data_IF_333544341218
#
_entry.id   IF_333544341218
#
_cell.length_a   1.000
_cell.length_b   1.000
_cell.length_c   1.000
_cell.angle_alpha   90.00
_cell.angle_beta   90.00
_cell.angle_gamma   90.00
#
_symmetry.space_group_name_H-M   'P 1'
#
loop_
_entity.id
_entity.type
_entity.pdbx_description
1 polymer ?
#
# COMPACT_ATOMS: atom_id res chain seq x y z
N UNK A 1 -51.38 -17.08 -26.49
CA UNK A 1 -51.19 -17.31 -25.65
C UNK A 1 -49.30 -16.79 -25.80
N UNK A 2 -48.64 -15.55 -25.92
CA UNK A 2 -47.43 -15.59 -26.38
C UNK A 2 -46.67 -15.48 -25.15
N UNK A 3 -45.38 -15.78 -25.13
CA UNK A 3 -44.36 -16.13 -24.16
C UNK A 3 -43.59 -14.74 -24.35
N UNK A 4 -43.82 -13.98 -24.03
CA UNK A 4 -43.07 -13.22 -23.95
C UNK A 4 -41.29 -12.99 -22.59
N UNK A 5 -40.61 -13.76 -23.63
CA UNK A 5 -39.29 -13.79 -22.51
C UNK A 5 -38.43 -12.77 -22.71
N UNK A 6 -38.11 -12.43 -21.45
CA UNK A 6 -37.40 -11.22 -21.24
C UNK A 6 -36.35 -10.47 -21.88
N UNK A 7 -35.99 -10.29 -23.05
CA UNK A 7 -34.87 -10.27 -23.34
C UNK A 7 -34.06 -9.07 -22.43
N UNK A 8 -34.60 -8.05 -21.50
CA UNK A 8 -34.09 -6.78 -21.32
C UNK A 8 -33.15 -7.31 -19.68
N UNK A 9 -33.92 -8.54 -19.20
CA UNK A 9 -33.11 -9.04 -17.81
C UNK A 9 -31.62 -9.71 -18.86
N UNK A 10 -31.69 -10.57 -19.67
CA UNK A 10 -30.49 -10.64 -20.02
C UNK A 10 -29.24 -10.16 -20.68
N UNK A 11 -29.49 -8.42 -21.10
CA UNK A 11 -28.91 -7.80 -21.19
C UNK A 11 -28.34 -6.79 -20.86
N UNK A 12 -29.02 -6.89 -19.06
CA UNK A 12 -28.22 -6.53 -18.11
C UNK A 12 -27.25 -6.97 -17.33
N UNK A 13 -27.63 -8.35 -17.21
CA UNK A 13 -26.58 -9.40 -16.81
C UNK A 13 -25.22 -9.50 -17.92
N UNK A 14 -25.43 -9.27 -18.94
CA UNK A 14 -24.37 -9.87 -20.04
C UNK A 14 -23.19 -7.85 -19.64
N UNK A 15 -24.44 -6.96 -19.72
CA UNK A 15 -23.32 -5.74 -19.59
C UNK A 15 -22.54 -5.63 -18.06
N UNK A 16 -23.53 -6.28 -17.45
CA UNK A 16 -22.82 -6.06 -15.44
C UNK A 16 -21.12 -7.19 -15.94
N UNK A 17 -21.37 -8.18 -16.25
CA UNK A 17 -20.30 -9.42 -16.73
C UNK A 17 -19.05 -8.67 -17.47
N UNK A 18 -19.53 -7.90 -18.62
CA UNK A 18 -18.35 -7.12 -19.71
C UNK A 18 -18.02 -5.60 -18.69
N UNK A 19 -18.21 -5.32 -17.70
CA UNK A 19 -17.28 -4.16 -17.38
C UNK A 19 -16.09 -4.94 -16.78
N UNK A 20 -14.89 -5.72 -17.78
CA UNK A 20 -13.89 -5.86 -17.56
C UNK A 20 -12.95 -4.90 -16.22
N UNK A 21 -13.36 -5.46 -15.02
CA UNK A 21 -12.56 -4.52 -13.67
C UNK A 21 -11.51 -3.82 -14.36
N UNK A 22 -11.02 -2.51 -14.49
CA UNK A 22 -10.39 -1.72 -15.35
C UNK A 22 -9.26 -1.98 -14.41
N UNK A 23 -7.99 -2.47 -14.21
CA UNK A 23 -6.41 -2.76 -13.80
C UNK A 23 -6.39 -0.91 -12.83
N UNK A 24 -6.58 -1.34 -11.62
CA UNK A 24 -5.99 0.29 -10.68
C UNK A 24 -4.62 0.43 -10.13
N UNK A 25 -4.14 1.27 -11.24
CA UNK A 25 -2.61 1.50 -11.23
C UNK A 25 -3.04 2.93 -9.91
N UNK A 26 -1.48 2.97 -8.97
CA UNK A 26 -1.29 3.79 -8.35
C UNK A 26 -0.10 4.36 -7.88
N UNK A 27 0.77 5.01 -7.73
CA UNK A 27 1.96 5.53 -7.40
C UNK A 27 2.10 6.33 -6.03
N UNK A 28 3.39 5.82 -5.50
CA UNK A 28 3.54 6.33 -3.93
C UNK A 28 4.72 8.06 -3.94
N UNK A 29 3.74 8.98 -3.16
CA UNK A 29 4.40 9.78 -2.94
C UNK A 29 5.48 9.38 -2.35
N UNK A 30 5.98 8.92 -1.45
CA UNK A 30 6.97 8.61 -0.90
C UNK A 30 8.39 8.93 -2.20
N UNK A 31 8.08 8.46 -2.99
CA UNK A 31 9.22 8.17 -4.23
C UNK A 31 9.17 9.72 -5.02
N UNK A 32 8.59 10.74 -4.23
CA UNK A 32 8.59 12.18 -4.78
C UNK A 32 9.52 13.08 -3.49
N UNK A 33 10.00 12.29 -2.44
CA UNK A 33 10.44 13.47 -1.50
C UNK A 33 11.81 13.82 -2.51
N UNK A 34 11.85 15.47 -2.18
CA UNK A 34 11.39 16.32 -0.83
C UNK A 34 10.46 17.34 -1.25
N UNK A 35 9.44 16.40 -2.30
CA UNK A 35 7.74 17.57 -2.88
C UNK A 35 6.92 17.59 -1.48
N UNK A 36 6.42 18.68 -1.22
CA UNK A 36 5.40 18.75 -0.74
C UNK A 36 4.45 17.71 -0.87
N UNK A 37 3.52 16.97 -0.04
CA UNK A 37 2.33 15.99 -0.71
C UNK A 37 1.57 16.15 -1.81
N UNK A 38 0.76 17.70 -1.69
CA UNK A 38 -0.37 18.15 -2.52
C UNK A 38 0.64 17.76 -3.78
N UNK A 39 1.65 18.94 -4.06
CA UNK A 39 2.45 18.83 -5.08
C UNK A 39 2.69 17.27 -5.85
N UNK A 40 3.07 16.10 -5.15
CA UNK A 40 3.40 15.13 -5.28
C UNK A 40 1.95 14.39 -5.53
N UNK A 41 0.95 14.79 -4.81
CA UNK A 41 -0.51 13.99 -5.46
C UNK A 41 -0.67 14.82 -6.78
N UNK A 42 -0.43 16.14 -6.88
CA UNK A 42 -0.83 16.42 -8.48
C UNK A 42 0.18 16.16 -9.93
N UNK A 43 1.41 16.15 -9.40
CA UNK A 43 2.47 15.05 -10.28
C UNK A 43 1.91 13.83 -10.01
N UNK A 44 0.98 13.09 -9.69
CA UNK A 44 0.83 11.62 -10.42
C UNK A 44 0.07 11.93 -10.83
N UNK A 45 -1.32 12.67 -10.95
CA UNK A 45 -2.29 13.09 -11.28
C UNK A 45 -2.31 13.00 -12.76
N UNK A 46 -1.13 14.49 -12.54
CA UNK A 46 -0.67 14.59 -13.88
C UNK A 46 -0.09 14.16 -14.87
N UNK A 47 0.44 12.79 -14.39
CA UNK A 47 1.13 11.49 -15.04
C UNK A 47 -0.18 10.74 -15.99
N UNK A 48 -1.06 10.55 -15.52
CA UNK A 48 -2.62 9.98 -15.62
C UNK A 48 -2.95 8.89 -14.86
N UNK A 49 -2.48 8.62 -13.59
CA UNK A 49 -3.25 8.45 -12.31
C UNK A 49 -4.27 8.56 -11.96
N UNK A 50 -5.48 7.67 -11.60
CA UNK A 50 -6.56 8.09 -11.03
C UNK A 50 -6.68 8.12 -9.63
N UNK A 51 -5.79 7.27 -8.81
CA UNK A 51 -4.99 7.11 -7.36
C UNK A 51 -3.79 7.24 -7.33
N UNK A 52 -3.50 7.27 -6.03
CA UNK A 52 -2.00 7.39 -5.40
C UNK A 52 -2.31 6.72 -4.34
N UNK A 53 -0.72 6.41 -3.84
CA UNK A 53 -0.51 6.26 -2.00
C UNK A 53 -0.18 6.98 -1.57
N UNK A 54 -0.11 7.57 -0.58
CA UNK A 54 -0.05 8.54 0.52
C UNK A 54 1.00 8.76 1.42
N UNK A 55 2.15 8.45 1.39
CA UNK A 55 3.19 8.16 2.51
C UNK A 55 3.55 9.97 3.49
N UNK A 56 3.00 10.53 4.02
CA UNK A 56 2.90 11.76 4.70
C UNK A 56 4.31 11.72 5.45
N UNK A 57 4.75 12.95 4.73
CA UNK A 57 6.37 13.38 4.89
C UNK A 57 6.25 14.54 6.74
N UNK A 58 5.25 15.04 6.61
CA UNK A 58 5.14 15.42 7.94
C UNK A 58 3.69 15.28 8.53
N UNK A 59 3.67 15.36 9.85
CA UNK A 59 2.31 15.46 11.13
C UNK A 59 1.17 16.11 10.66
N UNK A 60 1.41 17.51 10.13
CA UNK A 60 0.57 18.77 9.67
C UNK A 60 -0.19 17.87 7.81
N UNK A 61 0.31 16.73 7.63
CA UNK A 61 -0.62 16.23 6.16
C UNK A 61 -1.47 15.26 6.83
N UNK A 62 -2.08 14.85 7.91
CA UNK A 62 -2.55 14.56 8.34
C UNK A 62 -4.18 15.32 9.27
N UNK A 63 -3.61 16.65 8.59
CA UNK A 63 -4.58 17.54 8.85
C UNK A 63 -5.93 17.84 7.98
N UNK A 64 -6.76 18.54 8.34
CA UNK A 64 -8.14 19.22 7.99
C UNK A 64 -8.06 20.20 6.84
N UNK A 65 -6.48 20.86 7.24
CA UNK A 65 -6.13 21.97 6.50
C UNK A 65 -5.68 21.28 4.98
N UNK A 66 -4.65 20.60 5.34
CA UNK A 66 -3.85 19.63 4.35
C UNK A 66 -5.05 18.81 3.39
N UNK A 67 -5.55 17.98 4.00
CA UNK A 67 -6.88 17.32 3.37
C UNK A 67 -7.71 18.16 2.28
N UNK A 68 -7.85 19.32 2.92
CA UNK A 68 -8.70 20.21 1.81
C UNK A 68 -7.93 20.63 0.31
N UNK A 69 -6.45 20.42 0.53
CA UNK A 69 -5.44 20.62 -0.31
C UNK A 69 -5.56 19.29 -1.52
N UNK A 70 -5.30 18.14 -0.48
CA UNK A 70 -5.50 16.91 -1.18
C UNK A 70 -6.45 16.43 -2.37
N UNK A 71 -7.73 17.08 -1.80
CA UNK A 71 -8.91 17.28 -2.31
C UNK A 71 -9.17 17.57 -3.71
N UNK A 72 -8.03 19.21 -3.61
CA UNK A 72 -8.24 19.61 -4.83
C UNK A 72 -7.31 19.12 -5.81
N UNK A 73 -6.27 18.28 -5.79
CA UNK A 73 -5.91 17.42 -6.79
C UNK A 73 -7.17 16.84 -7.30
N UNK A 74 -8.00 15.98 -7.04
CA UNK A 74 -8.89 15.49 -7.74
C UNK A 74 -8.43 14.24 -7.59
N UNK A 75 -7.43 13.78 -7.22
CA UNK A 75 -6.63 12.47 -7.36
C UNK A 75 -7.51 11.59 -6.11
N UNK A 76 -7.73 10.22 -6.34
CA UNK A 76 -8.11 9.16 -5.35
C UNK A 76 -6.93 8.58 -4.50
N UNK A 77 -6.85 8.13 -2.82
CA UNK A 77 -6.06 7.51 -2.23
C UNK A 77 -6.09 6.13 -2.37
N UNK A 78 -5.65 5.12 -3.15
CA UNK A 78 -5.71 3.67 -2.79
C UNK A 78 -5.45 3.69 -1.60
N UNK A 79 -4.11 3.25 -1.33
CA UNK A 79 -3.56 3.74 0.18
C UNK A 79 -2.42 4.67 0.80
N UNK A 80 -2.82 4.97 2.12
CA UNK A 80 -1.80 5.51 2.54
C UNK A 80 -0.50 4.60 3.62
N UNK A 81 0.62 4.98 2.84
CA UNK A 81 1.42 4.29 4.23
C UNK A 81 1.95 4.85 5.69
N UNK A 82 1.86 3.92 6.04
CA UNK A 82 2.25 4.35 7.59
C UNK A 82 3.38 5.30 7.65
N UNK A 83 3.46 6.71 8.06
CA UNK A 83 4.49 7.24 7.49
C UNK A 83 5.92 6.96 8.93
N UNK A 84 6.89 6.54 8.08
CA UNK A 84 8.17 6.09 8.52
C UNK A 84 8.36 7.07 9.79
N UNK A 85 8.42 8.62 9.83
CA UNK A 85 8.63 9.25 10.65
C UNK A 85 7.75 8.95 12.09
N UNK A 86 7.10 8.51 12.02
CA UNK A 86 5.93 8.13 13.15
C UNK A 86 6.11 6.90 13.55
N UNK A 87 7.25 5.80 13.31
CA UNK A 87 7.11 4.63 14.00
C UNK A 87 7.46 4.89 15.28
N UNK A 88 8.10 5.74 15.73
CA UNK A 88 8.55 5.85 16.76
C UNK A 88 7.29 6.29 18.16
N UNK A 89 5.93 6.61 17.44
CA UNK A 89 4.77 6.80 18.46
C UNK A 89 4.36 5.57 17.81
N UNK A 90 4.22 4.45 17.26
CA UNK A 90 3.70 3.55 16.83
C UNK A 90 3.73 2.33 17.61
N UNK A 91 5.52 2.22 17.35
CA UNK A 91 6.04 0.97 18.24
C UNK A 91 6.68 0.93 18.94
N UNK A 92 5.64 1.87 20.16
CA UNK A 92 6.47 2.32 21.67
C UNK A 92 5.66 1.96 22.47
N UNK A 93 6.41 1.09 23.52
CA UNK A 93 5.82 0.48 25.20
C UNK A 93 5.24 1.94 25.90
N UNK A 94 6.20 2.70 25.45
CA UNK A 94 5.64 4.49 25.98
C UNK A 94 4.18 4.92 26.54
N UNK A 95 3.58 5.21 26.90
CA UNK A 95 1.86 5.16 27.00
C UNK A 95 1.73 6.20 26.55
N UNK A 96 2.36 7.77 26.81
CA UNK A 96 1.63 8.55 26.53
C UNK A 96 2.56 9.05 24.89
N UNK A 97 3.18 8.46 24.16
CA UNK A 97 3.81 8.48 23.18
C UNK A 97 2.90 7.67 21.95
N UNK A 98 1.96 6.30 22.38
CA UNK A 98 1.10 6.08 21.96
C UNK A 98 0.08 6.51 21.98
N UNK A 99 -0.34 7.24 23.19
CA UNK A 99 -1.37 8.14 22.74
C UNK A 99 -1.57 9.20 22.17
N UNK A 100 -0.41 9.93 22.01
CA UNK A 100 -0.61 10.87 20.67
C UNK A 100 -0.69 10.19 19.20
N UNK A 101 0.50 8.91 19.30
CA UNK A 101 0.63 8.46 18.10
C UNK A 101 -1.21 7.78 17.82
N UNK A 102 -2.13 7.62 18.55
CA UNK A 102 -3.37 7.13 18.58
C UNK A 102 -3.78 8.44 17.75
N UNK A 103 -3.72 9.44 18.26
CA UNK A 103 -4.71 10.70 18.15
C UNK A 103 -3.90 11.17 16.34
N UNK A 104 -3.01 11.28 16.33
CA UNK A 104 -2.22 11.57 14.47
C UNK A 104 -2.89 10.00 13.83
N UNK A 105 -2.62 8.87 14.62
CA UNK A 105 -3.36 8.16 13.18
C UNK A 105 -4.82 8.18 12.68
N UNK A 106 -6.03 8.66 13.92
CA UNK A 106 -7.41 9.07 13.69
C UNK A 106 -7.20 9.89 13.13
N UNK A 107 -6.53 10.92 12.93
CA UNK A 107 -6.36 12.33 12.25
C UNK A 107 -6.20 11.45 10.52
N UNK A 108 -5.17 10.74 10.27
CA UNK A 108 -4.88 10.42 9.29
C UNK A 108 -5.77 9.42 8.83
N UNK A 109 -6.35 8.60 9.30
CA UNK A 109 -7.58 7.23 9.04
C UNK A 109 -8.61 8.60 8.38
N UNK A 110 -9.32 9.35 8.89
CA UNK A 110 -10.21 10.15 8.80
C UNK A 110 -9.64 11.07 7.49
N UNK A 111 -8.65 11.53 7.09
CA UNK A 111 -7.86 12.16 6.16
C UNK A 111 -8.36 11.04 4.43
N UNK A 112 -7.60 10.10 5.03
CA UNK A 112 -7.81 8.82 4.38
C UNK A 112 -8.99 8.25 3.57
N UNK A 113 -10.02 8.34 4.81
CA UNK A 113 -11.63 8.08 4.44
C UNK A 113 -12.14 9.08 3.79
N UNK A 114 -12.22 10.35 3.98
CA UNK A 114 -12.19 11.16 2.77
C UNK A 114 -11.79 11.09 1.47
N UNK A 115 -10.36 11.03 1.51
CA UNK A 115 -10.25 10.87 0.26
C UNK A 115 -10.00 9.27 -0.52
N UNK A 116 -10.83 8.56 0.14
CA UNK A 116 -11.82 7.05 -0.70
C UNK A 116 -10.33 6.19 -0.26
N UNK A 117 -9.94 6.52 0.83
CA UNK A 117 -8.30 5.32 0.42
C UNK A 117 -9.23 4.30 1.35
N UNK A 118 -8.30 3.04 1.05
CA UNK A 118 -9.13 1.50 1.14
C UNK A 118 -7.77 0.58 1.57
N UNK A 119 -6.93 1.00 2.10
CA UNK A 119 -5.77 0.20 2.49
C UNK A 119 -4.73 1.18 3.40
N UNK A 120 -3.96 0.66 4.74
CA UNK A 120 -3.22 1.41 5.44
C UNK A 120 -2.12 0.23 5.32
N UNK A 121 -0.72 0.81 4.97
CA UNK A 121 0.12 -0.27 4.76
C UNK A 121 1.15 0.34 6.12
N UNK A 122 1.75 -1.06 6.71
CA UNK A 122 2.23 -0.73 7.80
C UNK A 122 3.19 -2.11 7.64
N UNK A 123 4.30 -1.74 8.17
CA UNK A 123 5.34 -2.46 8.52
C UNK A 123 5.64 -3.73 9.40
N UNK A 124 6.09 -4.30 9.66
CA UNK A 124 5.64 -5.44 10.77
C UNK A 124 6.89 -5.25 12.16
N UNK A 125 6.07 -4.90 13.16
CA UNK A 125 6.96 -4.91 14.28
C UNK A 125 8.31 -5.82 14.65
N UNK A 126 9.77 -5.28 14.73
CA UNK A 126 10.78 -6.14 15.39
C UNK A 126 11.11 -5.91 16.49
N UNK A 127 10.84 -7.03 16.73
CA UNK A 127 11.32 -7.68 18.15
C UNK A 127 12.60 -7.11 18.85
N UNK A 128 13.20 -6.50 19.70
CA UNK A 128 14.28 -6.82 20.13
C UNK A 128 14.87 -6.67 21.28
N UNK A 129 14.24 -6.37 22.56
CA UNK A 129 14.35 -7.46 23.59
C UNK A 129 14.35 -8.69 24.08
N UNK A 130 15.08 -9.39 24.02
CA UNK A 130 14.40 -11.04 24.41
C UNK A 130 13.91 -10.64 26.10
N UNK A 131 13.17 -11.32 27.04
CA UNK A 131 12.72 -11.59 28.13
C UNK A 131 12.05 -10.48 29.05
N UNK A 132 11.59 -9.66 27.98
CA UNK A 132 10.66 -8.14 28.28
C UNK A 132 9.55 -7.84 27.44
N UNK A 133 8.98 -9.18 26.91
CA UNK A 133 7.99 -9.19 26.04
C UNK A 133 6.69 -8.56 26.12
N UNK A 134 6.05 -8.65 27.68
CA UNK A 134 5.66 -8.19 28.67
C UNK A 134 5.14 -6.66 28.59
N UNK A 135 6.69 -6.12 28.73
CA UNK A 135 6.64 -4.71 28.86
C UNK A 135 7.40 -3.89 28.09
N UNK A 136 7.64 -4.89 27.10
CA UNK A 136 7.94 -3.96 25.52
C UNK A 136 7.06 -4.48 24.21
N UNK A 137 6.99 -5.53 24.02
CA UNK A 137 6.00 -6.19 22.92
C UNK A 137 4.64 -5.70 22.81
N UNK A 138 4.27 -6.82 24.44
CA UNK A 138 2.48 -6.55 24.26
C UNK A 138 2.01 -5.09 23.99
N UNK A 139 2.84 -3.71 24.70
CA UNK A 139 2.03 -2.69 24.59
C UNK A 139 1.88 -2.66 23.09
N UNK A 140 3.12 -2.55 21.90
CA UNK A 140 3.29 -2.58 20.61
C UNK A 140 2.14 -3.35 19.91
N UNK A 141 2.03 -4.83 20.02
CA UNK A 141 1.35 -5.33 19.39
C UNK A 141 -0.57 -5.13 19.94
N UNK A 142 -0.67 -4.48 20.96
CA UNK A 142 -1.71 -3.63 21.73
C UNK A 142 -2.39 -2.86 20.55
N UNK A 143 -1.24 -1.66 20.70
CA UNK A 143 -1.45 -0.58 19.42
C UNK A 143 -1.61 -1.22 18.15
N UNK A 144 -0.96 -1.96 17.72
CA UNK A 144 -1.22 -2.35 16.03
C UNK A 144 -2.77 -3.04 16.03
N UNK A 145 -3.26 -3.91 16.91
CA UNK A 145 -4.34 -4.42 16.74
C UNK A 145 -5.70 -3.40 17.08
N UNK A 146 -5.45 -2.62 18.04
CA UNK A 146 -6.35 -1.08 18.19
C UNK A 146 -5.86 -0.03 16.83
N UNK A 147 -5.11 -0.43 15.85
CA UNK A 147 -4.94 0.51 14.74
C UNK A 147 -5.89 0.07 13.35
N UNK A 148 -5.93 -1.69 13.81
CA UNK A 148 -6.68 -2.36 12.73
C UNK A 148 -7.57 -2.35 13.03
N UNK A 149 -8.08 -2.12 14.53
CA UNK A 149 -10.16 -1.89 14.82
C UNK A 149 -10.40 -0.39 14.34
N UNK A 150 -9.71 0.28 13.87
CA UNK A 150 -9.88 1.81 13.84
C UNK A 150 -9.63 1.94 12.23
N UNK A 151 -8.76 1.13 11.75
CA UNK A 151 -8.92 0.86 10.18
C UNK A 151 -10.37 0.21 9.94
N UNK A 152 -11.00 -0.72 10.46
CA UNK A 152 -12.23 -1.78 10.24
C UNK A 152 -13.34 -0.52 10.39
N UNK A 153 -13.41 0.70 11.53
CA UNK A 153 -14.61 1.69 11.82
C UNK A 153 -14.41 2.42 10.42
N UNK A 154 -13.61 2.50 9.73
CA UNK A 154 -13.72 3.29 8.04
C UNK A 154 -14.06 2.63 7.00
N UNK A 155 -13.72 1.12 7.26
CA UNK A 155 -13.80 0.24 5.74
C UNK A 155 -12.56 0.26 4.94
N UNK A 156 -11.11 0.98 6.10
CA UNK A 156 -9.79 0.64 5.71
C UNK A 156 -9.57 -0.68 5.77
N UNK A 157 -8.87 -1.28 4.74
CA UNK A 157 -8.00 -2.91 5.13
C UNK A 157 -6.53 -2.55 5.60
N UNK A 158 -6.18 -3.15 6.83
CA UNK A 158 -4.58 -2.58 6.76
C UNK A 158 -3.73 -3.67 6.82
N UNK A 159 -2.95 -3.58 5.50
CA UNK A 159 -1.83 -4.26 4.92
C UNK A 159 -0.32 -4.84 5.75
N UNK A 160 -0.20 -5.48 6.44
CA UNK A 160 1.01 -5.65 6.50
C UNK A 160 2.07 -6.45 5.41
N UNK A 161 3.25 -5.28 5.34
CA UNK A 161 3.92 -5.25 4.73
C UNK A 161 5.16 -6.21 4.70
N UNK A 162 5.62 -7.63 3.60
CA UNK A 162 6.49 -8.03 3.88
C UNK A 162 8.44 -7.29 4.24
N UNK A 163 8.97 -7.52 4.81
CA UNK A 163 9.78 -7.19 5.78
C UNK A 163 11.48 -7.92 5.57
N UNK A 164 13.33 -7.33 4.93
CA UNK A 164 14.03 -8.34 5.25
C UNK A 164 14.38 -8.97 6.25
N UNK A 165 13.69 -8.36 7.23
CA UNK A 165 14.17 -8.81 9.00
C UNK A 165 13.12 -9.85 9.04
N UNK A 166 11.49 -9.35 9.66
CA UNK A 166 10.70 -9.64 10.61
C UNK A 166 10.35 -10.76 9.96
N UNK A 167 9.71 -10.43 8.26
CA UNK A 167 8.57 -11.07 7.42
C UNK A 167 9.38 -11.47 6.62
N UNK A 168 10.91 -11.80 6.44
CA UNK A 168 11.09 -11.96 5.41
C UNK A 168 10.87 -12.90 4.07
N UNK A 169 10.49 -14.25 4.67
CA UNK A 169 9.88 -14.96 4.02
C UNK A 169 8.19 -15.37 3.68
N UNK A 170 7.45 -15.95 2.65
CA UNK A 170 5.95 -15.66 2.70
C UNK A 170 5.64 -16.57 4.00
N UNK A 171 6.29 -17.52 4.10
CA UNK A 171 6.01 -18.43 5.63
C UNK A 171 5.86 -17.32 6.87
N UNK A 172 7.03 -16.45 7.19
CA UNK A 172 6.88 -15.55 8.03
C UNK A 172 6.10 -14.57 8.19
N UNK A 173 5.78 -14.14 6.98
CA UNK A 173 4.97 -13.28 7.40
C UNK A 173 3.72 -13.58 7.32
N UNK A 174 3.41 -14.68 6.67
CA UNK A 174 1.73 -15.53 7.10
C UNK A 174 1.61 -15.93 8.07
N UNK A 175 2.68 -16.27 9.03
CA UNK A 175 2.55 -16.51 9.91
C UNK A 175 2.26 -15.46 11.20
N UNK A 176 3.24 -14.19 10.78
CA UNK A 176 2.96 -12.92 11.80
C UNK A 176 1.96 -12.46 12.07
N UNK A 177 0.73 -12.08 10.88
CA UNK A 177 -0.17 -11.94 9.78
C UNK A 177 -1.42 -12.82 10.94
N UNK A 178 -1.38 -14.31 10.60
CA UNK A 178 -2.60 -15.35 11.56
C UNK A 178 -1.90 -15.22 13.30
N UNK A 179 -0.70 -15.13 13.97
CA UNK A 179 -0.13 -14.56 15.53
C UNK A 179 -1.11 -13.50 15.47
N UNK A 180 -1.09 -12.37 15.10
CA UNK A 180 -1.62 -11.23 15.27
C UNK A 180 -3.58 -11.32 15.37
N UNK A 181 -3.69 -12.17 14.59
CA UNK A 181 -5.49 -12.97 14.76
C UNK A 181 -6.14 -11.84 14.78
N UNK A 182 -6.11 -10.69 13.98
CA UNK A 182 -7.46 -9.69 13.52
C UNK A 182 -7.84 -10.03 12.07
N UNK A 183 -9.43 -9.84 12.14
CA UNK A 183 -9.80 -9.86 10.76
C UNK A 183 -9.77 -9.04 10.13
N UNK A 184 -9.24 -7.63 10.15
CA UNK A 184 -9.26 -6.44 9.36
C UNK A 184 -7.24 -6.40 9.08
N UNK A 185 -6.49 -7.48 9.30
CA UNK A 185 -5.38 -7.61 9.19
C UNK A 185 -4.89 -8.64 7.98
N UNK A 186 -3.98 -7.69 7.00
CA UNK A 186 -3.76 -8.85 5.44
C UNK A 186 -2.28 -8.72 5.44
N UNK A 187 -1.75 -9.79 5.01
CA UNK A 187 -0.50 -9.78 4.05
C UNK A 187 -0.59 -9.19 2.74
N UNK A 188 0.81 -8.00 2.65
CA UNK A 188 0.86 -7.21 1.62
C UNK A 188 2.15 -8.15 0.86
N UNK A 189 2.34 -7.28 -0.40
CA UNK A 189 3.95 -7.92 -0.85
C UNK A 189 4.72 -6.55 -1.41
N UNK A 190 5.75 -6.52 -0.90
CA UNK A 190 6.93 -5.36 -1.59
C UNK A 190 7.72 -6.29 -2.52
N UNK A 191 7.98 -6.20 -3.64
CA UNK A 191 8.58 -7.03 -4.66
C UNK A 191 10.28 -6.77 -4.61
N UNK A 192 10.68 -5.44 -4.11
CA UNK A 192 12.02 -4.92 -3.60
C UNK A 192 12.58 -6.01 -2.04
N UNK A 193 11.59 -5.67 -1.40
CA UNK A 193 11.62 -6.54 0.14
C UNK A 193 11.83 -8.00 -0.18
N UNK A 194 11.39 -8.67 -1.08
CA UNK A 194 11.41 -9.73 -1.14
C UNK A 194 12.65 -10.18 -1.67
N UNK A 195 12.78 -9.22 -2.56
CA UNK A 195 14.39 -9.51 -3.32
C UNK A 195 15.84 -9.37 -2.33
N UNK A 196 15.39 -8.19 -1.25
CA UNK A 196 16.54 -8.09 -0.69
C UNK A 196 16.67 -9.30 0.55
N UNK A 197 15.39 -9.91 0.59
CA UNK A 197 15.16 -11.07 1.72
C UNK A 197 15.66 -12.24 0.91
N UNK A 198 16.42 -12.24 -0.42
CA UNK A 198 16.79 -13.76 -1.43
C UNK A 198 16.00 -14.10 -1.87
N UNK A 199 14.51 -14.19 -1.54
CA UNK A 199 13.02 -14.00 -2.39
C UNK A 199 12.76 -13.70 -3.62
N UNK A 200 12.42 -14.84 -4.34
CA UNK A 200 11.79 -14.35 -5.91
C UNK A 200 10.30 -14.30 -5.56
N UNK A 201 9.99 -12.49 -6.15
CA UNK A 201 8.64 -12.22 -5.65
C UNK A 201 7.25 -12.99 -6.01
N UNK A 202 7.50 -13.59 -6.94
CA UNK A 202 6.22 -14.11 -7.91
C UNK A 202 6.17 -15.79 -6.98
N UNK A 203 7.13 -16.09 -6.67
CA UNK A 203 7.03 -17.24 -5.47
C UNK A 203 6.30 -16.85 -4.37
N UNK A 204 6.94 -15.67 -3.83
CA UNK A 204 6.31 -15.47 -2.55
C UNK A 204 4.97 -14.35 -2.53
N UNK A 205 4.64 -14.13 -3.75
CA UNK A 205 3.20 -14.09 -3.60
C UNK A 205 2.35 -15.29 -4.31
N UNK A 206 2.92 -16.42 -4.76
CA UNK A 206 2.17 -17.48 -4.63
C UNK A 206 1.91 -18.29 -3.11
N UNK A 207 2.73 -18.00 -2.56
CA UNK A 207 2.74 -18.65 -1.48
C UNK A 207 1.80 -17.68 -0.01
N UNK A 208 1.67 -16.22 -0.28
CA UNK A 208 1.46 -15.43 0.69
C UNK A 208 0.92 -14.46 -0.78
N UNK A 209 -0.66 -14.56 -1.31
CA UNK A 209 -1.35 -13.49 -1.78
C UNK A 209 -1.59 -12.30 -1.22
N UNK A 210 -1.21 -11.44 -1.86
CA UNK A 210 -1.35 -10.04 -1.74
C UNK A 210 -2.41 -9.31 -1.32
N UNK A 211 -2.77 -8.66 -0.28
CA UNK A 211 -4.08 -7.92 -0.07
C UNK A 211 -3.52 -6.40 -1.07
N UNK A 212 -2.68 -5.87 -0.86
CA UNK A 212 -2.17 -5.10 -1.58
C UNK A 212 -0.91 -5.17 -2.03
N UNK A 213 -0.35 -4.13 -3.19
CA UNK A 213 1.35 -4.68 -3.60
C UNK A 213 1.79 -3.25 -4.29
N UNK A 214 3.17 -3.90 -3.48
CA UNK A 214 4.01 -2.50 -3.84
C UNK A 214 5.38 -3.40 -4.76
N UNK A 215 5.22 -2.42 -6.06
CA UNK A 215 5.90 -2.51 -7.29
C UNK A 215 7.19 -1.64 -7.34
N UNK A 216 8.39 -2.10 -6.92
CA UNK A 216 9.82 -1.84 -7.59
C UNK A 216 10.77 -2.66 -8.25
N UNK A 217 11.24 -2.00 -8.66
CA UNK A 217 12.58 -3.48 -9.44
C UNK A 217 14.29 -3.26 -8.74
N UNK A 218 14.59 -4.21 -9.14
CA UNK A 218 15.80 -4.85 -8.17
C UNK A 218 17.32 -5.15 -8.91
N UNK A 219 18.19 -4.42 -9.42
CA UNK A 219 19.28 -4.79 -10.15
C UNK A 219 20.64 -4.60 -9.11
N UNK A 220 21.31 -6.31 -8.78
CA UNK A 220 22.34 -6.50 -8.11
C UNK A 220 22.14 -6.17 -6.67
N UNK A 221 22.70 -5.01 -6.30
CA UNK A 221 22.19 -4.30 -4.61
C UNK A 221 21.36 -3.00 -4.87
N UNK A 222 20.97 -2.51 -6.29
CA UNK A 222 20.20 -1.68 -5.88
C UNK A 222 18.76 -1.54 -5.99
N UNK A 223 18.28 -0.97 -5.03
CA UNK A 223 16.96 -1.36 -4.58
C UNK A 223 15.82 -0.55 -4.50
N UNK A 224 14.68 -0.62 -5.10
CA UNK A 224 13.81 0.63 -5.39
C UNK A 224 14.31 1.14 -6.38
N UNK A 225 14.46 0.66 -7.66
CA UNK A 225 14.57 0.70 -8.94
C UNK A 225 13.11 1.03 -9.72
N UNK A 226 12.86 1.99 -10.57
CA UNK A 226 11.91 2.17 -11.33
C UNK A 226 11.55 0.93 -12.03
N UNK A 227 10.33 0.67 -12.19
CA UNK A 227 9.59 -0.84 -12.51
C UNK A 227 10.06 -0.52 -14.22
N UNK A 228 10.57 -1.88 -14.25
CA UNK A 228 11.17 -2.10 -15.82
C UNK A 228 12.77 -1.50 -15.93
N UNK A 229 12.97 -1.14 -15.28
CA UNK A 229 14.74 -0.72 -14.88
C UNK A 229 15.76 -1.78 -14.08
N UNK A 230 15.32 -2.77 -13.85
CA UNK A 230 15.60 -3.99 -13.20
C UNK A 230 15.62 -5.08 -13.90
N UNK A 231 16.13 -6.30 -13.02
CA UNK A 231 15.71 -7.95 -13.42
C UNK A 231 14.62 -8.56 -12.82
N UNK A 232 13.59 -7.94 -12.47
CA UNK A 232 12.74 -8.59 -12.10
C UNK A 232 11.59 -9.06 -13.09
N UNK A 233 11.15 -10.46 -13.10
CA UNK A 233 10.09 -11.04 -14.01
C UNK A 233 8.85 -10.80 -14.04
N UNK A 234 8.38 -9.64 -14.44
CA UNK A 234 7.20 -8.84 -14.11
C UNK A 234 5.98 -9.90 -15.00
N UNK A 235 6.68 -10.48 -16.05
CA UNK A 235 5.31 -11.32 -16.08
C UNK A 235 5.24 -12.70 -15.20
N UNK A 236 6.13 -13.14 -14.63
CA UNK A 236 5.77 -13.89 -13.51
C UNK A 236 5.09 -13.25 -12.38
N UNK A 237 5.80 -12.49 -12.05
CA UNK A 237 4.85 -11.43 -11.07
C UNK A 237 3.45 -11.68 -11.32
N UNK A 238 2.87 -11.05 -12.84
CA UNK A 238 1.72 -11.08 -13.34
C UNK A 238 0.92 -12.37 -12.91
N UNK A 239 1.62 -13.45 -13.47
CA UNK A 239 1.35 -14.81 -13.79
C UNK A 239 1.08 -15.08 -11.73
N UNK A 240 1.43 -14.79 -11.45
CA UNK A 240 1.50 -15.11 -9.75
C UNK A 240 0.18 -14.66 -9.45
N UNK A 241 0.12 -13.31 -9.84
CA UNK A 241 -0.70 -12.39 -8.91
C UNK A 241 -2.35 -12.82 -8.93
N UNK A 242 -2.38 -13.50 -10.70
CA UNK A 242 -3.99 -14.33 -11.08
C UNK A 242 -5.07 -13.15 -11.30
N UNK A 243 -6.10 -13.69 -10.35
CA UNK A 243 -7.47 -12.74 -10.32
C UNK A 243 -7.22 -11.46 -9.08
N UNK A 244 -6.26 -10.93 -8.86
CA UNK A 244 -6.07 -10.04 -8.27
C UNK A 244 -6.76 -8.91 -8.62
N UNK A 245 -7.37 -8.07 -7.12
CA UNK A 245 -8.36 -6.93 -7.52
C UNK A 245 -7.56 -5.97 -6.12
N UNK A 246 -6.76 -5.59 -6.52
CA UNK A 246 -6.23 -4.45 -5.74
C UNK A 246 -5.37 -3.69 -6.28
N UNK A 247 -4.71 -2.91 -5.65
CA UNK A 247 -4.29 -1.74 -6.72
C UNK A 247 -2.69 -1.89 -7.07
N UNK A 248 -2.21 -1.81 -8.19
CA UNK A 248 -0.57 -2.19 -8.62
C UNK A 248 -0.13 -0.66 -8.17
N UNK A 249 0.67 -0.80 -7.10
CA UNK A 249 1.17 0.61 -6.96
C UNK A 249 2.56 0.89 -6.69
N UNK A 250 2.87 1.73 -7.59
CA UNK A 250 4.62 1.75 -7.83
C UNK A 250 5.10 2.91 -6.35
N UNK A 251 6.51 1.95 -5.99
CA UNK A 251 7.14 2.51 -4.92
C UNK A 251 8.70 2.73 -4.93
N UNK A 252 9.31 3.26 -6.15
CA UNK A 252 10.56 3.16 -6.67
C UNK A 252 10.96 4.30 -5.33
N UNK A 253 12.34 4.22 -4.94
CA UNK A 253 13.01 5.27 -4.24
C UNK A 253 13.32 6.42 -5.10
N UNK A 254 13.06 7.67 -3.75
CA UNK A 254 12.64 9.03 -4.73
C UNK A 254 13.86 9.36 -4.71
N UNK A 255 15.25 9.17 -5.09
CA UNK A 255 16.56 9.13 -5.43
C UNK A 255 16.82 9.56 -7.05
N UNK A 256 15.82 8.10 -7.72
CA UNK A 256 15.67 7.81 -9.14
C UNK A 256 14.72 9.25 -9.68
N UNK A 257 13.95 10.07 -8.52
CA UNK A 257 12.65 10.86 -9.26
C UNK A 257 13.18 12.62 -8.57
N UNK A 258 14.45 12.72 -8.75
CA UNK A 258 14.85 14.04 -8.60
C UNK A 258 14.86 14.95 -9.52
N UNK A 259 15.09 14.32 -10.78
CA UNK A 259 15.33 14.97 -12.58
C UNK A 259 14.40 14.45 -13.21
N UNK A 260 13.64 15.09 -13.94
CA UNK A 260 12.68 14.69 -14.98
C UNK A 260 11.13 13.92 -14.06
N UNK A 261 11.53 14.12 -12.91
CA UNK A 261 10.07 13.38 -12.13
C UNK A 261 9.19 13.07 -13.19
N UNK A 262 8.38 14.77 -13.71
CA UNK A 262 6.84 14.55 -14.46
C UNK A 262 6.85 13.26 -15.35
N UNK A 263 8.22 13.24 -15.88
CA UNK A 263 8.45 11.69 -17.23
C UNK A 263 8.71 10.93 -16.70
N UNK A 264 9.22 10.63 -15.39
CA UNK A 264 9.40 9.63 -15.09
C UNK A 264 8.11 9.00 -14.07
N UNK A 265 7.52 9.78 -13.69
CA UNK A 265 5.94 9.27 -13.23
C UNK A 265 5.34 8.79 -14.47
N UNK A 266 5.36 9.30 -15.35
CA UNK A 266 4.46 9.11 -16.70
C UNK A 266 5.04 7.91 -17.45
N UNK A 267 6.35 7.66 -17.37
CA UNK A 267 6.79 6.29 -18.30
C UNK A 267 6.05 4.80 -16.63
N UNK A 268 6.36 5.57 -15.41
CA UNK A 268 5.82 4.74 -14.80
C UNK A 268 4.58 4.26 -14.67
N UNK A 269 3.47 4.94 -14.93
CA UNK A 269 2.08 4.98 -15.30
C UNK A 269 1.99 3.98 -16.68
N UNK A 270 3.05 4.18 -17.86
CA UNK A 270 2.77 3.69 -18.92
C UNK A 270 3.69 1.77 -19.21
N UNK A 271 4.26 2.08 -18.22
CA UNK A 271 4.48 0.51 -17.75
C UNK A 271 3.58 -0.36 -17.18
N UNK A 272 2.79 0.08 -16.16
CA UNK A 272 2.03 -0.79 -15.84
C UNK A 272 0.45 -0.59 -16.96
N UNK A 273 0.47 0.33 -17.92
CA UNK A 273 -0.10 -0.02 -18.59
C UNK A 273 0.02 -1.53 -19.80
N UNK A 274 1.28 -1.28 -20.14
CA UNK A 274 2.19 -2.01 -20.49
C UNK A 274 2.20 -3.90 -20.40
N UNK A 275 2.14 -3.52 -18.93
CA UNK A 275 2.16 -5.28 -18.46
C UNK A 275 1.25 -5.97 -17.74
N UNK A 276 0.77 -4.79 -17.49
CA UNK A 276 -0.43 -5.21 -16.02
C UNK A 276 -2.06 -5.01 -16.74
N UNK A 277 -2.29 -4.21 -17.91
CA UNK A 277 -3.59 -4.00 -18.48
C UNK A 277 -4.58 -5.46 -18.67
#
# INVERSE_FOLDING_TARGET
>A
MGKGTDRRAFAHSKERKNAMKQAQYSFSTGALFPYESEDALQMIRNAGFDYAELMPQAISDASEAATRKFEKTGIRLASIHYPLVMFGVLYTAHRTMREDGRQFSRDLLTMGQRMGCRVLVVHPHNPSYPGYEELLERPVIDNLLWLADECGKRNILMAMENSPYTCSTAEKLAAYVKELGHPNIRPMVDTTEAREADEDPAAFIRACPPCHLHMSDYLGSIKHLPAGEGDTDWADVKDALGDYQGFYTLEPAYKFYLSDTQEKIRKGYEFLCEHFA
#
